data_IF_020896046916
#
_entry.id   IF_020896046916
#
_cell.length_a   1.000
_cell.length_b   1.000
_cell.length_c   1.000
_cell.angle_alpha   90.00
_cell.angle_beta   90.00
_cell.angle_gamma   90.00
#
_symmetry.space_group_name_H-M   'P 1'
#
loop_
_entity.id
_entity.type
_entity.pdbx_description
1 polymer ?
#
# COMPACT_ATOMS: atom_id res chain seq x y z
N UNK A 1 2.60 -13.06 -4.67
CA UNK A 1 1.61 -11.98 -4.90
C UNK A 1 0.48 -12.17 -3.76
N UNK A 2 -0.22 -10.92 -2.96
CA UNK A 2 -1.33 -10.70 -2.65
C UNK A 2 -2.34 -10.17 -3.14
N UNK A 3 -3.68 -10.44 -3.32
CA UNK A 3 -4.78 -10.25 -4.08
C UNK A 3 -5.98 -9.53 -3.24
N UNK A 4 -6.90 -8.73 -3.77
CA UNK A 4 -7.92 -8.76 -3.21
C UNK A 4 -8.84 -7.40 -3.93
N UNK A 5 -10.10 -6.68 -3.33
CA UNK A 5 -11.11 -5.78 -3.72
C UNK A 5 -11.41 -4.78 -2.86
N UNK A 6 -10.96 -3.57 -3.54
CA UNK A 6 -11.98 -2.69 -2.61
C UNK A 6 -13.35 -2.84 -2.32
N UNK A 7 -12.93 -2.17 -1.44
CA UNK A 7 -14.56 -2.48 -0.58
C UNK A 7 -15.05 -1.28 0.00
N UNK A 8 -13.82 0.12 0.34
CA UNK A 8 -14.77 0.81 0.76
C UNK A 8 -13.96 2.30 -0.47
N UNK A 9 -13.90 3.02 -1.26
CA UNK A 9 -13.61 3.84 -1.64
C UNK A 9 -13.44 5.23 -0.79
N UNK A 10 -12.48 6.02 -0.97
CA UNK A 10 -11.80 7.52 0.15
C UNK A 10 -11.48 8.42 -0.52
N UNK A 11 -11.87 10.00 0.20
CA UNK A 11 -11.86 10.77 -0.64
C UNK A 11 -11.45 12.12 -0.11
N UNK A 12 -11.02 11.89 0.93
CA UNK A 12 -10.20 12.79 1.72
C UNK A 12 -8.23 12.89 1.90
N UNK A 13 -7.86 14.03 2.28
CA UNK A 13 -6.57 14.24 2.39
C UNK A 13 -6.10 14.51 3.35
N UNK A 14 -4.93 14.58 4.13
CA UNK A 14 -4.35 15.15 5.42
C UNK A 14 -3.26 15.13 5.35
N UNK A 15 -3.06 16.96 5.69
CA UNK A 15 -0.82 17.45 5.83
C UNK A 15 -0.70 16.96 7.17
N UNK A 16 -1.62 16.56 8.17
CA UNK A 16 -0.87 16.84 9.61
C UNK A 16 -1.59 15.50 9.96
N UNK A 17 -1.10 14.63 9.17
CA UNK A 17 -1.87 13.31 9.68
C UNK A 17 -1.30 12.76 10.76
N UNK A 18 -0.11 12.17 11.14
CA UNK A 18 0.55 11.94 12.17
C UNK A 18 0.94 10.44 12.24
N UNK A 19 0.61 9.56 10.70
CA UNK A 19 1.08 7.97 11.21
C UNK A 19 2.73 7.98 11.32
N UNK A 20 2.49 7.00 11.89
CA UNK A 20 3.91 6.17 12.49
C UNK A 20 4.33 5.00 11.64
N UNK A 21 5.25 4.91 10.94
CA UNK A 21 5.94 3.97 10.50
C UNK A 21 6.33 2.98 11.17
N UNK A 22 5.71 1.39 11.74
CA UNK A 22 6.35 0.41 12.29
C UNK A 22 7.85 -0.07 12.04
N UNK A 23 8.32 -0.82 12.73
CA UNK A 23 9.69 -1.34 12.58
C UNK A 23 9.81 -2.33 11.36
N UNK A 24 8.46 -2.85 10.74
CA UNK A 24 8.39 -4.22 10.06
C UNK A 24 8.53 -4.13 8.84
N UNK A 25 9.14 -4.95 8.03
CA UNK A 25 9.53 -4.92 6.43
C UNK A 25 8.25 -5.00 5.88
N UNK A 26 7.80 -6.30 6.22
CA UNK A 26 6.29 -7.01 5.86
C UNK A 26 5.50 -6.98 6.77
N UNK A 27 4.35 -7.85 6.47
CA UNK A 27 3.22 -7.99 7.19
C UNK A 27 2.32 -9.38 6.25
N UNK A 28 2.43 -10.85 6.93
CA UNK A 28 1.25 -11.40 6.40
C UNK A 28 0.29 -10.82 6.72
N UNK A 29 -0.85 -11.35 5.83
CA UNK A 29 -2.62 -11.20 5.92
C UNK A 29 -3.26 -11.81 5.01
N UNK A 30 -4.25 -12.07 5.62
CA UNK A 30 -4.92 -13.59 5.58
C UNK A 30 -6.55 -13.48 4.98
N UNK A 31 -6.89 -13.93 3.88
CA UNK A 31 -8.16 -13.67 3.56
C UNK A 31 -9.11 -13.71 4.08
N UNK A 32 -10.11 -12.92 3.63
CA UNK A 32 -10.89 -11.74 4.57
C UNK A 32 -10.76 -11.19 5.70
N UNK A 33 -9.34 -10.29 5.93
CA UNK A 33 -9.14 -9.58 6.05
C UNK A 33 -8.94 -7.83 5.54
N UNK A 34 -9.77 -7.14 6.02
CA UNK A 34 -9.74 -6.04 5.56
C UNK A 34 -8.69 -4.92 6.15
N UNK A 35 -7.82 -3.78 5.11
CA UNK A 35 -6.69 -3.14 5.46
C UNK A 35 -6.88 -1.63 4.64
N UNK A 36 -6.33 -0.72 5.37
CA UNK A 36 -6.29 0.88 4.56
C UNK A 36 -5.39 0.64 3.79
N UNK A 37 -5.74 1.42 2.63
CA UNK A 37 -4.82 2.13 1.63
C UNK A 37 -4.73 3.42 1.70
N UNK A 38 -3.12 3.88 1.97
CA UNK A 38 -3.28 5.09 2.31
C UNK A 38 -1.87 5.80 1.41
N UNK A 39 -2.25 6.48 0.57
CA UNK A 39 -0.72 7.34 -0.80
C UNK A 39 0.04 8.34 0.02
N UNK A 40 0.93 8.51 0.18
CA UNK A 40 1.76 9.67 -0.08
C UNK A 40 3.01 9.59 -0.47
N UNK A 41 3.74 10.84 -0.31
CA UNK A 41 4.75 11.03 -1.38
C UNK A 41 6.39 10.92 -0.47
N UNK A 42 5.89 10.50 0.76
CA UNK A 42 7.14 10.34 1.99
C UNK A 42 7.65 8.97 1.76
N UNK A 43 9.14 9.10 1.48
CA UNK A 43 10.51 8.33 0.76
C UNK A 43 10.97 7.74 2.10
N UNK A 44 10.74 8.39 3.65
CA UNK A 44 11.78 8.18 5.14
C UNK A 44 11.48 6.64 4.95
N UNK A 45 11.90 5.36 5.73
CA UNK A 45 11.72 3.95 5.90
C UNK A 45 12.51 3.73 7.39
N UNK A 46 12.93 4.65 8.24
CA UNK A 46 13.22 4.53 9.51
C UNK A 46 11.94 4.34 10.33
N UNK A 47 11.95 3.11 11.34
CA UNK A 47 11.35 2.95 12.70
C UNK A 47 10.57 4.21 13.08
N UNK A 48 9.32 4.46 13.20
CA UNK A 48 9.22 5.87 14.15
C UNK A 48 8.65 7.19 12.86
N UNK A 49 9.36 6.83 11.84
CA UNK A 49 8.95 7.66 10.23
C UNK A 49 8.03 8.89 10.43
N UNK A 50 7.54 9.90 11.09
CA UNK A 50 6.08 10.35 11.09
C UNK A 50 6.08 10.80 9.18
N UNK A 51 4.51 10.32 9.28
CA UNK A 51 3.96 10.15 7.85
C UNK A 51 2.30 10.97 7.95
N UNK A 52 2.60 13.00 7.35
CA UNK A 52 1.68 13.68 7.69
C UNK A 52 0.72 13.82 6.43
N UNK A 53 1.62 14.20 5.18
CA UNK A 53 1.14 13.99 3.93
C UNK A 53 0.51 12.59 3.52
N UNK A 54 -1.20 12.58 2.82
CA UNK A 54 -1.45 11.20 2.95
C UNK A 54 -2.80 11.68 2.12
N UNK A 55 -3.14 10.89 1.55
CA UNK A 55 -4.18 10.92 0.18
C UNK A 55 -5.00 9.39 0.74
N UNK A 56 -6.37 9.43 1.01
CA UNK A 56 -6.75 8.12 1.38
C UNK A 56 -7.22 7.49 0.38
N UNK A 57 -6.83 6.27 -0.68
CA UNK A 57 -7.23 5.49 -1.47
C UNK A 57 -8.80 4.87 -1.27
N UNK A 58 -8.42 3.84 0.21
CA UNK A 58 -9.34 3.37 0.17
C UNK A 58 -9.42 2.19 1.07
N UNK A 59 -10.13 1.04 1.32
CA UNK A 59 -10.38 -0.28 1.92
C UNK A 59 -10.24 -1.23 1.22
N UNK A 60 -9.32 -2.25 0.93
CA UNK A 60 -9.22 -3.50 0.61
C UNK A 60 -9.75 -4.67 1.05
N UNK A 61 -10.78 -5.88 1.46
CA UNK A 61 -10.21 -6.88 1.68
C UNK A 61 -9.61 -8.01 0.99
N UNK A 62 -8.67 -8.82 1.84
CA UNK A 62 -8.16 -9.91 0.86
C UNK A 62 -8.44 -11.15 0.67
N UNK A 63 -8.37 -10.92 -0.49
CA UNK A 63 -8.68 -11.91 -1.58
C UNK A 63 -7.88 -13.55 -1.05
N UNK A 64 -6.72 -13.13 -1.57
CA UNK A 64 -5.53 -14.29 -1.97
C UNK A 64 -4.61 -13.42 -0.66
N UNK A 65 -4.58 -14.54 0.14
CA UNK A 65 -3.70 -14.18 1.77
C UNK A 65 -1.84 -14.40 1.08
N UNK A 66 -1.26 -14.21 2.37
CA UNK A 66 0.16 -13.94 1.46
C UNK A 66 1.29 -12.93 2.10
N UNK A 67 2.29 -12.37 1.69
CA UNK A 67 3.00 -11.58 2.51
C UNK A 67 3.24 -10.44 1.80
N UNK A 68 2.70 -9.70 2.15
CA UNK A 68 2.94 -8.12 1.86
C UNK A 68 4.35 -7.10 1.64
N UNK A 69 5.28 -7.30 1.15
CA UNK A 69 6.78 -6.73 1.23
C UNK A 69 6.50 -5.18 1.11
N UNK A 70 7.37 -4.14 2.24
CA UNK A 70 8.05 -3.20 1.67
C UNK A 70 8.46 -3.44 0.09
N UNK A 71 8.07 -2.37 -0.78
CA UNK A 71 8.73 -2.23 -2.30
C UNK A 71 8.00 -2.83 -3.11
N UNK A 72 6.95 -3.62 -2.55
CA UNK A 72 5.91 -4.14 -3.62
C UNK A 72 5.01 -3.44 -4.33
N UNK A 73 4.65 -3.53 -5.76
CA UNK A 73 4.02 -2.78 -6.60
C UNK A 73 2.48 -3.13 -6.01
N UNK A 74 2.18 -1.65 -5.66
CA UNK A 74 0.27 -1.93 -5.69
C UNK A 74 -0.32 -1.36 -6.64
N UNK A 75 -0.96 -2.19 -7.41
CA UNK A 75 -1.36 -2.24 -8.83
C UNK A 75 -3.44 -2.17 -8.40
N UNK A 76 -4.10 -1.34 -8.74
CA UNK A 76 -5.24 -1.46 -9.14
C UNK A 76 -5.97 -1.56 -10.69
N UNK A 77 -6.56 -2.87 -10.78
CA UNK A 77 -7.22 -3.23 -12.13
C UNK A 77 -5.81 -3.20 -13.22
N UNK A 78 -4.24 -4.17 -12.64
CA UNK A 78 -3.27 -4.13 -13.97
C UNK A 78 -2.81 -2.82 -13.69
N UNK A 79 -3.00 -1.23 -13.10
CA UNK A 79 -2.42 -0.13 -13.09
C UNK A 79 -1.53 -0.20 -12.07
N UNK A 80 -0.32 0.24 -11.89
CA UNK A 80 0.23 0.43 -11.15
C UNK A 80 -0.15 2.18 -10.03
N UNK A 81 -0.11 1.88 -9.14
CA UNK A 81 -0.43 3.14 -8.18
C UNK A 81 0.33 3.87 -7.32
N UNK A 82 1.35 3.03 -6.52
CA UNK A 82 2.62 3.12 -5.81
C UNK A 82 3.35 1.95 -6.08
N UNK A 83 3.99 2.07 -4.59
CA UNK A 83 5.09 0.87 -4.15
C UNK A 83 4.29 0.86 -2.54
N UNK A 84 4.71 -0.08 -1.88
CA UNK A 84 4.37 -0.40 -0.63
C UNK A 84 5.68 0.34 0.13
N UNK A 85 5.10 1.36 0.92
CA UNK A 85 6.28 2.41 1.77
C UNK A 85 6.27 1.27 3.29
N UNK A 86 5.32 0.84 3.35
CA UNK A 86 5.54 0.31 5.10
C UNK A 86 3.88 0.29 5.23
N UNK A 87 4.14 -0.01 6.92
CA UNK A 87 2.73 0.13 7.64
C UNK A 87 2.66 0.30 9.06
N UNK A 88 1.49 1.45 9.27
CA UNK A 88 0.85 1.70 10.49
C UNK A 88 0.23 1.16 10.97
N UNK A 89 0.13 1.44 12.90
CA UNK A 89 -0.65 0.13 13.57
C UNK A 89 -1.68 1.09 14.06
N UNK A 90 -2.11 2.45 13.73
CA UNK A 90 -2.70 3.13 14.77
C UNK A 90 -4.14 2.87 15.01
N UNK A 91 -4.66 1.55 14.19
CA UNK A 91 -6.33 1.00 13.93
C UNK A 91 -5.72 -0.16 14.41
N UNK A 92 -4.57 -0.80 14.90
CA UNK A 92 -4.20 -2.40 15.16
C UNK A 92 -5.47 -2.75 16.15
N UNK A 93 -5.93 -3.72 16.32
CA UNK A 93 -6.23 -5.12 15.36
C UNK A 93 -6.90 -4.97 14.91
N UNK A 94 -7.88 -3.93 14.30
CA UNK A 94 -9.23 -3.88 13.17
C UNK A 94 -8.26 -4.17 11.76
N UNK A 95 -7.26 -2.71 11.68
CA UNK A 95 -6.69 -3.25 10.51
C UNK A 95 -5.45 -2.33 10.67
N UNK A 96 -4.60 -2.76 9.74
CA UNK A 96 -3.28 -1.76 9.22
C UNK A 96 -3.70 -0.52 8.12
N UNK A 97 -2.71 0.09 8.13
CA UNK A 97 -2.44 1.28 6.96
C UNK A 97 -1.82 0.76 6.52
N UNK A 98 -1.73 0.57 5.10
CA UNK A 98 -0.63 0.26 4.17
C UNK A 98 -0.34 1.64 3.51
N UNK A 99 0.72 1.62 3.73
CA UNK A 99 1.46 3.05 3.21
C UNK A 99 1.92 3.07 2.01
N UNK A 100 1.21 3.29 0.65
CA UNK A 100 1.42 3.55 -0.63
C UNK A 100 2.40 4.77 -0.99
N UNK A 101 3.67 4.48 -1.27
CA UNK A 101 4.99 5.83 -2.20
C UNK A 101 3.87 5.73 -3.32
N UNK A 102 4.10 6.52 -3.73
CA UNK A 102 3.80 7.83 -5.14
C UNK A 102 4.11 9.72 -4.83
N UNK A 103 5.35 9.42 -5.98
CA UNK A 103 5.44 10.73 -6.23
C UNK A 103 3.93 11.84 -6.27
N UNK A 104 3.14 11.64 -7.05
CA UNK A 104 1.80 12.31 -6.78
C UNK A 104 0.68 11.52 -5.99
N UNK A 105 0.32 11.66 -4.18
CA UNK A 105 -0.76 11.16 -4.06
C UNK A 105 -2.11 11.61 -4.15
N UNK A 106 -2.99 10.53 -4.81
CA UNK A 106 -4.03 10.85 -4.93
C UNK A 106 -5.10 10.14 -3.69
N UNK A 107 -6.61 10.65 -3.96
CA UNK A 107 -7.68 9.87 -2.84
C UNK A 107 -8.30 8.91 -3.99
N UNK A 108 -8.68 7.55 -3.66
CA UNK A 108 -9.00 6.90 -4.03
C UNK A 108 -10.86 7.16 -5.23
N UNK A 109 -11.42 8.55 -5.09
CA UNK A 109 -11.70 9.24 -6.06
C UNK A 109 -11.08 10.11 -7.39
N UNK A 110 -10.38 10.11 -7.20
CA UNK A 110 -9.14 11.45 -7.91
C UNK A 110 -8.84 10.06 -8.54
N UNK A 111 -8.54 9.19 -8.46
CA UNK A 111 -7.78 7.70 -9.41
C UNK A 111 -8.87 7.36 -9.78
N UNK A 112 -10.22 7.27 -9.55
CA UNK A 112 -11.34 6.83 -10.27
C UNK A 112 -11.90 5.15 -9.96
N UNK A 113 -11.07 5.21 -8.19
CA UNK A 113 -11.57 3.67 -7.68
C UNK A 113 -12.94 3.63 -7.87
N UNK A 114 -13.47 2.32 -8.06
CA UNK A 114 -14.90 1.99 -7.46
C UNK A 114 -14.82 0.76 -6.36
N UNK A 115 -15.72 0.73 -5.73
CA UNK A 115 -16.05 -0.91 -5.18
C UNK A 115 -15.37 -1.98 -6.34
N UNK A 116 -15.19 -3.19 -5.57
CA UNK A 116 -14.53 -4.34 -6.57
C UNK A 116 -13.31 -3.99 -7.14
N UNK A 117 -13.02 -3.31 -7.59
CA UNK A 117 -11.97 -3.17 -8.19
C UNK A 117 -10.44 -3.94 -7.84
N UNK A 118 -9.90 -5.02 -8.42
CA UNK A 118 -9.33 -5.93 -7.85
C UNK A 118 -7.47 -4.91 -7.79
N UNK A 119 -7.20 -5.14 -6.50
CA UNK A 119 -6.22 -4.55 -6.07
C UNK A 119 -5.33 -5.75 -6.04
N UNK A 120 -3.76 -5.50 -6.05
CA UNK A 120 -2.81 -6.81 -6.25
C UNK A 120 -1.44 -5.95 -5.48
N UNK A 121 -0.29 -6.55 -4.69
CA UNK A 121 0.38 -6.47 -4.37
C UNK A 121 1.51 -6.90 -4.74
N UNK A 122 2.59 -7.08 -5.59
CA UNK A 122 3.25 -7.51 -5.97
C UNK A 122 4.43 -6.99 -6.22
N UNK A 123 5.39 -8.33 -5.69
CA UNK A 123 7.02 -8.30 -5.64
C UNK A 123 7.48 -7.51 -7.14
N UNK A 124 8.22 -6.86 -7.15
CA UNK A 124 9.61 -6.35 -8.14
C UNK A 124 10.18 -7.19 -8.39
N UNK A 125 10.18 -8.23 -9.29
CA UNK A 125 11.44 -8.82 -9.51
C UNK A 125 12.70 -8.03 -9.92
N UNK A 126 13.70 -8.16 -9.52
CA UNK A 126 14.71 -7.73 -9.91
C UNK A 126 15.39 -8.17 -11.39
N UNK A 127 15.47 -7.94 -12.40
CA UNK A 127 16.53 -8.65 -13.30
C UNK A 127 17.60 -9.32 -13.14
N UNK A 128 17.91 -10.51 -13.27
CA UNK A 128 19.23 -10.95 -12.33
C UNK A 128 20.12 -10.10 -13.81
N UNK A 129 21.47 -9.61 -13.58
CA UNK A 129 22.37 -9.53 -14.22
C UNK A 129 23.18 -10.13 -15.35
N UNK A 130 22.76 -9.59 -16.49
CA UNK A 130 23.41 -10.41 -17.68
C UNK A 130 24.95 -11.04 -17.40
N UNK A 131 25.15 -11.89 -16.90
CA UNK A 131 26.70 -12.54 -17.05
C UNK A 131 26.90 -12.20 -18.62
N UNK A 132 28.03 -10.74 -18.93
CA UNK A 132 28.48 -10.99 -20.08
C UNK A 132 29.43 -11.89 -20.17
N UNK A 133 29.11 -13.04 -20.89
CA UNK A 133 30.40 -14.27 -21.32
C UNK A 133 31.20 -13.11 -22.14
N UNK A 134 32.90 -13.27 -21.44
CA UNK A 134 33.54 -12.65 -22.20
C UNK A 134 34.83 -13.64 -23.34
#
# INVERSE_FOLDING_TARGET
>A
MVAGAVVKVLIHRREERGMELLPFASRCVRAGEVHELVATDHTETAEGARIDRVAFLGFAEIACAGVVDRGDEVRVNGRVVGTVLGFDGCHFPNHYNILVHTPAPLTGAELGLAPEDRVEFTQVREEAPVLSTG
#
